data_IF_575169754088
#
_entry.id   IF_575169754088
#
_cell.length_a   1.000
_cell.length_b   1.000
_cell.length_c   1.000
_cell.angle_alpha   90.00
_cell.angle_beta   90.00
_cell.angle_gamma   90.00
#
_symmetry.space_group_name_H-M   'P 1'
#
loop_
_entity.id
_entity.type
_entity.pdbx_description
1 polymer ?
#
# COMPACT_ATOMS: atom_id res chain seq x y z
N UNK A 1 -54.05 -33.68 48.37
CA UNK A 1 -52.99 -33.22 48.08
C UNK A 1 -53.53 -31.73 47.63
N UNK A 2 -53.20 -30.47 49.13
CA UNK A 2 -54.20 -29.18 48.81
C UNK A 2 -52.88 -27.97 47.95
N UNK A 3 -53.18 -27.63 46.68
CA UNK A 3 -52.33 -26.66 46.09
C UNK A 3 -53.10 -24.95 46.51
N UNK A 4 -52.15 -24.67 47.08
CA UNK A 4 -52.83 -23.32 47.23
C UNK A 4 -51.21 -22.65 47.15
N UNK A 5 -50.92 -21.92 46.40
CA UNK A 5 -50.72 -20.22 46.07
C UNK A 5 -49.67 -19.54 45.55
N UNK A 6 -50.75 -19.30 44.19
CA UNK A 6 -50.32 -17.79 43.79
C UNK A 6 -50.38 -16.61 44.22
N UNK A 7 -49.37 -15.37 44.15
CA UNK A 7 -49.98 -14.51 43.32
C UNK A 7 -49.18 -13.13 42.63
N UNK A 8 -50.09 -12.78 41.50
CA UNK A 8 -49.41 -11.36 40.94
C UNK A 8 -48.83 -11.39 39.44
N UNK A 9 -48.99 -11.14 38.68
CA UNK A 9 -48.99 -10.57 37.61
C UNK A 9 -49.17 -9.08 37.41
N UNK A 10 -48.36 -8.14 36.84
CA UNK A 10 -48.66 -8.73 35.13
C UNK A 10 -47.01 -7.75 34.46
N UNK A 11 -47.14 -8.65 33.09
CA UNK A 11 -46.78 -8.09 32.03
C UNK A 11 -45.61 -6.84 31.74
N UNK A 12 -45.07 -6.69 30.18
CA UNK A 12 -44.39 -5.67 30.01
C UNK A 12 -42.88 -6.24 30.00
N UNK A 13 -42.28 -5.91 28.76
CA UNK A 13 -41.98 -5.27 27.65
C UNK A 13 -40.87 -6.03 26.43
N UNK A 14 -40.86 -6.13 25.57
CA UNK A 14 -40.41 -6.00 24.28
C UNK A 14 -38.95 -7.10 23.97
N UNK A 15 -39.10 -7.68 22.88
CA UNK A 15 -37.95 -8.22 22.10
C UNK A 15 -37.23 -7.08 21.73
N UNK A 16 -35.92 -6.83 21.89
CA UNK A 16 -35.25 -5.90 21.30
C UNK A 16 -33.85 -6.20 21.76
N UNK A 17 -32.75 -6.19 20.97
CA UNK A 17 -31.48 -6.56 21.45
C UNK A 17 -30.66 -7.06 19.93
N UNK A 18 -30.58 -6.57 19.29
CA UNK A 18 -30.06 -6.37 17.81
C UNK A 18 -28.65 -7.63 18.35
N UNK A 19 -28.52 -7.95 17.25
CA UNK A 19 -27.47 -8.55 16.66
C UNK A 19 -25.91 -8.20 16.75
N UNK A 20 -24.92 -8.49 17.82
CA UNK A 20 -23.99 -8.33 18.15
C UNK A 20 -22.96 -8.88 16.93
N UNK A 21 -23.51 -7.95 15.69
CA UNK A 21 -22.30 -8.43 14.65
C UNK A 21 -21.10 -7.05 15.46
N UNK A 22 -20.54 -7.59 15.94
CA UNK A 22 -19.11 -6.65 16.30
C UNK A 22 -18.17 -6.70 14.48
N UNK A 23 -18.77 -6.14 14.16
CA UNK A 23 -17.99 -5.85 13.04
C UNK A 23 -17.67 -4.81 13.28
N UNK A 24 -15.87 -5.63 13.60
CA UNK A 24 -14.94 -4.40 13.54
C UNK A 24 -15.40 -3.43 12.18
N UNK A 25 -14.67 -2.46 12.08
CA UNK A 25 -14.89 -1.26 11.14
C UNK A 25 -14.06 -1.71 9.91
N UNK A 26 -14.73 -2.60 8.97
CA UNK A 26 -14.31 -3.12 7.38
C UNK A 26 -13.68 -1.47 7.17
N UNK A 27 -12.32 -1.33 7.45
CA UNK A 27 -10.83 -0.56 7.20
C UNK A 27 -11.79 0.16 6.12
N UNK A 28 -12.92 1.41 6.16
CA UNK A 28 -13.19 2.35 5.33
C UNK A 28 -12.08 2.59 4.52
N UNK A 29 -12.30 2.51 3.00
CA UNK A 29 -11.17 2.79 2.36
C UNK A 29 -10.36 4.24 2.49
N UNK A 30 -9.21 3.93 3.51
CA UNK A 30 -8.39 4.87 3.50
C UNK A 30 -7.82 4.82 2.21
N UNK A 31 -8.30 6.14 1.88
CA UNK A 31 -7.91 6.29 0.39
C UNK A 31 -6.70 7.57 0.90
N UNK A 32 -5.57 6.77 1.03
CA UNK A 32 -4.05 7.65 0.83
C UNK A 32 -4.01 8.08 -0.41
N UNK A 33 -4.42 9.63 -0.59
CA UNK A 33 -4.16 10.56 -1.69
C UNK A 33 -2.44 10.33 -2.17
N UNK A 34 -2.74 8.92 -3.13
CA UNK A 34 -0.99 8.83 -3.96
C UNK A 34 -1.14 9.98 -4.62
N UNK A 35 0.19 10.31 -4.50
CA UNK A 35 0.73 11.15 -6.11
C UNK A 35 -0.10 11.07 -7.23
N UNK A 36 -0.46 12.23 -7.45
CA UNK A 36 -0.91 11.49 -9.23
C UNK A 36 0.09 11.83 -10.50
N UNK A 37 1.66 12.16 -10.15
CA UNK A 37 2.58 11.66 -10.80
C UNK A 37 3.25 10.71 -10.43
N UNK A 38 4.04 9.41 -10.90
CA UNK A 38 4.95 8.41 -10.83
C UNK A 38 6.02 9.17 -10.52
N UNK A 39 6.68 9.57 -10.00
CA UNK A 39 8.22 10.32 -10.27
C UNK A 39 9.24 9.04 -8.85
N UNK A 40 10.71 9.48 -9.66
CA UNK A 40 11.47 9.07 -8.48
C UNK A 40 11.64 9.85 -7.09
N UNK A 41 11.66 8.95 -6.26
CA UNK A 41 11.77 9.64 -4.44
C UNK A 41 13.05 10.54 -5.04
N UNK A 42 12.59 11.72 -4.14
CA UNK A 42 13.86 12.49 -3.40
C UNK A 42 15.14 11.85 -3.01
N UNK A 43 16.44 11.51 -3.03
CA UNK A 43 17.43 11.27 -2.23
C UNK A 43 17.51 10.65 -0.88
N UNK A 44 16.72 11.97 -0.09
CA UNK A 44 16.12 12.71 1.04
C UNK A 44 14.67 12.28 1.46
N UNK A 45 14.27 11.56 0.82
CA UNK A 45 12.67 11.21 0.62
C UNK A 45 12.65 10.24 1.95
N UNK A 46 11.66 10.27 2.93
CA UNK A 46 11.49 9.60 3.66
C UNK A 46 10.90 8.06 3.61
N UNK A 47 11.56 7.21 4.85
CA UNK A 47 11.04 5.34 4.13
C UNK A 47 8.91 5.32 3.99
N UNK A 48 8.27 6.10 3.86
CA UNK A 48 6.73 6.33 3.71
C UNK A 48 6.85 6.91 2.67
N UNK A 49 7.34 7.55 2.05
CA UNK A 49 7.66 8.22 0.93
C UNK A 49 8.03 7.42 -0.27
N UNK A 50 9.19 6.59 -0.18
CA UNK A 50 9.51 5.32 -0.53
C UNK A 50 8.36 4.26 -0.91
N UNK A 51 8.03 3.82 0.50
CA UNK A 51 6.22 2.97 0.42
C UNK A 51 5.87 3.07 -0.62
N UNK A 52 5.07 4.68 -0.52
CA UNK A 52 4.41 5.62 -1.33
C UNK A 52 4.31 5.68 -2.65
N UNK A 53 5.64 5.34 -3.24
CA UNK A 53 6.14 5.47 -4.49
C UNK A 53 6.54 4.18 -5.12
N UNK A 54 6.93 2.87 -4.53
CA UNK A 54 6.99 1.48 -4.97
C UNK A 54 5.37 0.72 -4.75
N UNK A 55 4.44 0.79 -4.04
CA UNK A 55 3.02 0.94 -4.07
C UNK A 55 2.69 1.58 -5.63
N UNK A 56 2.56 2.78 -5.96
CA UNK A 56 2.22 3.45 -7.13
C UNK A 56 2.61 2.64 -8.01
N UNK A 57 4.29 2.72 -8.18
CA UNK A 57 5.12 2.06 -9.24
C UNK A 57 4.58 -0.01 -9.77
N UNK A 58 4.63 -0.39 -8.52
CA UNK A 58 4.05 -1.40 -8.85
C UNK A 58 2.38 -1.74 -9.64
N UNK A 59 1.54 -0.88 -8.67
CA UNK A 59 0.37 -0.55 -9.32
C UNK A 59 0.08 -0.19 -10.73
N UNK A 60 0.95 0.71 -11.09
CA UNK A 60 0.98 1.14 -12.73
C UNK A 60 2.03 0.26 -13.70
N UNK A 61 3.14 0.00 -13.21
CA UNK A 61 4.33 -1.02 -14.50
C UNK A 61 3.70 -2.09 -14.60
N UNK A 62 2.83 -2.88 -13.54
CA UNK A 62 2.99 -4.48 -13.34
C UNK A 62 1.39 -4.65 -12.97
N UNK A 63 0.47 -3.65 -12.65
CA UNK A 63 -0.93 -4.02 -13.21
C UNK A 63 -1.26 -4.77 -11.48
N UNK A 64 -0.46 -4.74 -10.86
CA UNK A 64 -0.53 -5.32 -9.22
C UNK A 64 -2.09 -4.98 -8.66
N UNK A 65 -2.85 -5.57 -8.15
CA UNK A 65 -3.80 -5.34 -7.48
C UNK A 65 -3.54 -4.45 -5.90
N UNK A 66 -4.27 -3.23 -5.43
CA UNK A 66 -3.57 -2.35 -4.26
C UNK A 66 -3.10 -3.24 -3.07
N UNK A 67 -3.94 -4.40 -2.58
CA UNK A 67 -3.56 -5.40 -1.50
C UNK A 67 -2.18 -5.71 -1.43
N UNK A 68 -1.70 -6.39 -3.28
CA UNK A 68 -0.45 -6.73 -3.48
C UNK A 68 0.29 -5.80 -3.08
N UNK A 69 0.53 -4.90 -3.87
CA UNK A 69 1.33 -4.01 -3.92
C UNK A 69 1.46 -3.15 -2.66
N UNK A 70 0.89 -3.08 -1.63
CA UNK A 70 0.56 -2.39 -0.39
C UNK A 70 1.28 -3.32 0.28
N UNK A 71 1.20 -5.06 0.18
CA UNK A 71 1.66 -5.53 0.79
C UNK A 71 3.66 -5.47 0.61
N UNK A 72 3.81 -5.71 -0.67
CA UNK A 72 5.68 -5.90 -1.33
C UNK A 72 5.61 -4.46 -0.46
N UNK A 73 5.42 -3.45 -1.03
CA UNK A 73 5.77 -1.93 -0.70
C UNK A 73 5.95 -1.95 1.06
N UNK A 74 5.31 -2.52 1.63
CA UNK A 74 5.36 -2.61 3.24
C UNK A 74 6.91 -3.07 3.48
N UNK A 75 7.03 -4.01 2.78
CA UNK A 75 8.22 -4.40 3.35
C UNK A 75 9.48 -3.90 3.05
N UNK A 76 9.42 -2.40 3.07
CA UNK A 76 10.44 -1.41 2.58
C UNK A 76 9.89 -0.22 4.18
N UNK A 77 11.06 -0.96 4.97
CA UNK A 77 10.97 -0.56 6.62
C UNK A 77 12.19 0.15 6.65
N UNK A 78 13.29 0.32 6.25
CA UNK A 78 14.71 1.17 6.31
C UNK A 78 15.13 1.81 4.87
N UNK A 79 15.69 3.07 4.86
CA UNK A 79 16.20 3.64 4.12
C UNK A 79 15.26 4.29 3.11
N UNK A 80 16.04 5.30 2.34
CA UNK A 80 15.53 6.49 2.00
C UNK A 80 15.34 6.46 0.14
N UNK A 81 15.19 7.69 -0.29
CA UNK A 81 15.14 7.63 -1.77
C UNK A 81 16.38 7.34 -2.38
N UNK A 82 17.58 7.40 -1.86
CA UNK A 82 18.83 7.42 -2.25
C UNK A 82 19.20 5.95 -2.13
N UNK A 83 18.70 5.36 -1.15
CA UNK A 83 19.20 3.91 -0.87
C UNK A 83 18.44 2.97 -1.73
N UNK A 84 17.05 3.37 -2.37
CA UNK A 84 16.66 2.34 -2.90
C UNK A 84 17.00 2.33 -4.86
N UNK A 85 17.72 3.78 -4.87
CA UNK A 85 19.16 3.65 -6.36
C UNK A 85 19.88 3.21 -6.69
N UNK A 86 20.42 3.29 -4.85
CA UNK A 86 22.07 2.61 -4.94
C UNK A 86 22.10 0.85 -4.80
N UNK A 87 20.48 0.61 -3.82
CA UNK A 87 21.11 -1.07 -3.71
C UNK A 87 20.87 -1.64 -4.74
N UNK A 88 21.83 -2.89 -4.02
CA UNK A 88 22.18 -4.03 -5.18
C UNK A 88 20.95 -4.85 -5.30
N UNK A 89 21.00 -5.61 -6.30
CA UNK A 89 19.88 -6.89 -6.37
C UNK A 89 19.61 -7.98 -5.18
N UNK A 90 20.74 -7.94 -4.69
CA UNK A 90 20.91 -8.80 -3.21
C UNK A 90 20.12 -8.66 -2.20
N UNK A 91 20.41 -6.99 -1.98
CA UNK A 91 19.68 -6.36 -0.74
C UNK A 91 18.25 -6.20 -1.32
N UNK A 92 17.97 -6.13 -2.49
CA UNK A 92 16.28 -6.26 -2.84
C UNK A 92 15.84 -7.86 -2.67
N UNK A 93 16.41 -8.64 -2.93
CA UNK A 93 16.09 -9.90 -2.56
C UNK A 93 15.88 -10.51 -0.85
N UNK A 94 16.73 -9.83 -0.05
CA UNK A 94 16.50 -9.98 1.28
C UNK A 94 15.48 -8.81 1.77
N UNK A 95 15.11 -8.18 1.21
CA UNK A 95 13.75 -7.40 1.84
C UNK A 95 12.42 -7.90 1.32
N UNK A 96 12.47 -8.13 -0.32
CA UNK A 96 11.48 -8.52 -0.60
C UNK A 96 10.84 -9.62 -0.72
N UNK A 97 12.06 -11.07 -1.03
CA UNK A 97 12.33 -12.33 -1.34
C UNK A 97 12.72 -12.37 -2.87
N UNK A 98 12.84 -13.26 -3.29
CA UNK A 98 13.38 -13.46 -4.64
C UNK A 98 13.06 -12.96 -5.48
N UNK A 99 11.52 -13.52 -6.06
CA UNK A 99 10.30 -13.32 -7.07
C UNK A 99 9.98 -11.26 -6.72
N UNK A 100 9.84 -11.29 -5.70
CA UNK A 100 9.50 -9.66 -5.35
C UNK A 100 10.34 -9.04 -5.57
N UNK A 101 11.41 -9.18 -5.50
CA UNK A 101 12.56 -8.25 -4.86
C UNK A 101 13.72 -7.99 -6.70
N UNK A 102 13.19 -9.27 -7.41
CA UNK A 102 13.82 -8.94 -8.95
C UNK A 102 13.12 -7.72 -9.58
N UNK A 103 11.54 -8.17 -9.51
CA UNK A 103 10.68 -7.24 -10.00
C UNK A 103 10.63 -6.06 -9.48
N UNK A 104 10.59 -5.56 -8.50
CA UNK A 104 11.03 -4.52 -7.95
C UNK A 104 12.33 -3.64 -7.99
N UNK A 105 13.39 -4.40 -8.27
CA UNK A 105 14.67 -3.65 -9.02
C UNK A 105 15.14 -3.58 -10.11
N UNK A 106 13.90 -4.39 -10.75
CA UNK A 106 13.56 -4.06 -12.56
C UNK A 106 13.08 -2.84 -12.12
N UNK A 107 11.78 -2.55 -11.91
CA UNK A 107 11.04 -1.45 -12.41
C UNK A 107 11.45 -0.04 -12.14
N UNK A 108 12.24 -0.31 -10.69
CA UNK A 108 12.95 0.96 -10.15
C UNK A 108 13.79 1.08 -11.06
N UNK A 109 14.56 0.46 -11.71
CA UNK A 109 15.94 0.86 -12.45
C UNK A 109 15.22 0.99 -14.15
N UNK A 110 14.80 0.58 -14.65
CA UNK A 110 14.08 0.77 -15.76
C UNK A 110 13.43 2.41 -15.60
N UNK A 111 12.40 2.31 -14.26
CA UNK A 111 11.96 3.61 -14.98
C UNK A 111 12.91 4.89 -14.33
N UNK A 112 13.91 4.82 -13.49
CA UNK A 112 14.79 5.67 -13.46
C UNK A 112 15.92 5.87 -15.21
N UNK A 113 15.56 5.24 -15.64
CA UNK A 113 16.59 5.32 -17.24
C UNK A 113 15.57 6.19 -17.96
N UNK A 114 13.95 5.53 -17.60
CA UNK A 114 13.22 6.64 -18.74
C UNK A 114 13.10 7.67 -18.13
N UNK A 115 13.09 8.55 -17.04
CA UNK A 115 12.94 9.35 -16.81
C UNK A 115 14.34 10.49 -16.92
N UNK A 116 15.50 9.50 -17.09
CA UNK A 116 16.54 10.09 -17.14
C UNK A 116 17.06 10.65 -18.78
N UNK A 117 16.15 9.77 -20.03
CA UNK A 117 15.92 9.65 -21.29
C UNK A 117 15.20 11.21 -21.25
N UNK A 118 14.07 10.74 -20.97
CA UNK A 118 13.37 11.89 -21.58
C UNK A 118 13.37 13.06 -20.94
N UNK A 119 14.49 13.71 -19.39
CA UNK A 119 15.00 14.62 -19.36
C UNK A 119 16.00 15.21 -20.01
N UNK A 120 16.83 14.36 -20.37
CA UNK A 120 17.84 14.61 -21.84
C UNK A 120 17.30 15.11 -23.21
N UNK A 121 15.29 14.35 -23.41
CA UNK A 121 15.06 14.64 -24.44
C UNK A 121 14.70 16.19 -24.46
N UNK A 122 13.75 16.73 -23.26
CA UNK A 122 13.55 18.14 -22.65
C UNK A 122 14.35 18.51 -22.75
N UNK A 123 15.38 18.73 -22.25
CA UNK A 123 16.97 19.66 -21.76
C UNK A 123 17.98 19.77 -23.25
N UNK A 124 17.64 18.87 -24.36
CA UNK A 124 18.11 19.50 -25.77
C UNK A 124 18.16 20.37 -26.09
N UNK A 125 18.86 21.12 -26.90
CA UNK A 125 18.80 22.58 -27.45
C UNK A 125 18.56 22.20 -28.89
N UNK A 126 18.45 20.95 -29.38
CA UNK A 126 18.43 20.56 -30.80
C UNK A 126 17.01 19.40 -30.96
N UNK A 127 16.06 19.87 -31.61
CA UNK A 127 14.74 18.62 -31.87
C UNK A 127 15.60 17.46 -32.70
N UNK A 128 15.29 16.50 -32.94
CA UNK A 128 15.24 15.72 -34.08
C UNK A 128 15.54 15.90 -35.38
N UNK A 129 15.56 16.15 -36.33
CA UNK A 129 15.37 16.62 -37.75
C UNK A 129 14.87 15.64 -38.10
#
# INVERSE_FOLDING_TARGET
>A
MNISKDPETPETLLHDGSDDNDGLPLYEDVQVALPEVLALPSPMATPDDVRIYLLRLLMEKRRLHLDRARHVASKWVRGNGQDLVEYSPQVYYGIFGHEDGWMVYKEVHLFRRQEAQENLMRTSPYPAL
#
